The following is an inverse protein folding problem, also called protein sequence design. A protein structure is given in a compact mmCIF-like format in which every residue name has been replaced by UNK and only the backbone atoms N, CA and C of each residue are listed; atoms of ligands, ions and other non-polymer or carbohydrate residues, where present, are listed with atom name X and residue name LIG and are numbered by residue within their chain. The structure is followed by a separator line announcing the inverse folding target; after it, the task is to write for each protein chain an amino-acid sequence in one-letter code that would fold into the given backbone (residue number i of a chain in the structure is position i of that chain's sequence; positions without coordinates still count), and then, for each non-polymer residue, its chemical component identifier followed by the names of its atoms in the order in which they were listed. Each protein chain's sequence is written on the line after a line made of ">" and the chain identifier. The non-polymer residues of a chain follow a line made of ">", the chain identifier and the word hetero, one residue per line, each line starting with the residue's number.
data_IF_899872443147
#
_entry.id   IF_899872443147
#
_cell.length_a   1.000
_cell.length_b   1.000
_cell.length_c   1.000
_cell.angle_alpha   90.00
_cell.angle_beta   90.00
_cell.angle_gamma   90.00
#
_symmetry.space_group_name_H-M   'P 1'
#
loop_
_entity.id
_entity.type
_entity.pdbx_description
1 polymer ?
#
# COMPACT_ATOMS: atom_id res chain seq x y z
N UNK A 1 -0.02 -17.49 -14.57
CA UNK A 1 -0.39 -17.15 -15.89
C UNK A 1 0.73 -15.96 -15.78
N UNK A 2 1.86 -15.92 -16.71
CA UNK A 2 2.52 -14.93 -16.91
C UNK A 2 2.17 -13.94 -17.65
N UNK A 3 2.36 -12.34 -17.43
CA UNK A 3 2.66 -11.17 -18.29
C UNK A 3 2.17 -11.22 -19.63
N UNK A 4 3.60 -11.78 -19.77
CA UNK A 4 3.70 -12.38 -21.11
C UNK A 4 3.19 -12.76 -22.13
N UNK A 5 2.34 -13.73 -21.88
CA UNK A 5 1.21 -14.29 -22.67
C UNK A 5 -0.31 -13.37 -22.68
N UNK A 6 -0.39 -12.37 -22.18
CA UNK A 6 -1.58 -11.50 -22.26
C UNK A 6 -1.39 -10.26 -23.26
N UNK A 7 0.14 -10.22 -22.44
CA UNK A 7 1.04 -9.04 -23.72
C UNK A 7 0.57 -9.62 -25.07
N UNK A 8 0.95 -10.85 -25.73
CA UNK A 8 1.23 -11.46 -26.96
C UNK A 8 -0.64 -11.28 -27.90
N UNK A 9 -1.59 -10.76 -26.59
CA UNK A 9 -2.67 -11.12 -27.38
C UNK A 9 -2.95 -9.72 -27.86
N UNK A 10 -2.22 -8.39 -27.73
CA UNK A 10 -2.80 -7.22 -28.08
C UNK A 10 -3.77 -6.62 -27.27
N UNK A 11 -3.79 -6.82 -26.21
CA UNK A 11 -5.02 -6.33 -25.19
C UNK A 11 -3.89 -5.28 -24.12
N UNK A 12 -4.88 -4.11 -24.31
CA UNK A 12 -4.80 -3.25 -23.29
C UNK A 12 -4.85 -3.16 -22.05
N UNK A 13 -4.13 -3.70 -20.90
CA UNK A 13 -3.80 -3.42 -19.51
C UNK A 13 -3.26 -2.44 -18.94
N UNK A 14 -4.23 -2.30 -18.24
CA UNK A 14 -4.14 -1.01 -16.97
C UNK A 14 -3.56 -1.71 -15.33
N UNK A 15 -2.56 -0.81 -14.51
CA UNK A 15 -2.23 -1.74 -13.19
C UNK A 15 -2.05 -0.22 -12.11
N UNK A 16 -2.10 -0.43 -11.34
CA UNK A 16 -1.67 0.26 -10.11
C UNK A 16 -0.49 -0.54 -9.37
N UNK A 17 0.69 0.48 -8.64
CA UNK A 17 1.56 0.60 -8.46
C UNK A 17 1.31 0.92 -7.10
N UNK A 18 1.45 0.77 -6.50
CA UNK A 18 1.73 1.30 -4.47
C UNK A 18 3.42 1.29 -4.23
N UNK A 19 3.84 0.30 -4.45
CA UNK A 19 5.34 1.25 -3.77
C UNK A 19 5.91 1.75 -5.28
N UNK A 20 6.62 2.90 -4.63
CA UNK A 20 7.49 3.49 -5.28
C UNK A 20 9.64 2.57 -5.73
N UNK A 21 9.46 2.29 -6.90
CA UNK A 21 10.88 2.09 -6.92
C UNK A 21 12.33 2.40 -6.60
N UNK A 22 11.71 3.68 -6.89
CA UNK A 22 12.46 5.25 -6.55
C UNK A 22 12.71 5.59 -5.11
N UNK A 23 11.60 5.25 -4.55
CA UNK A 23 11.76 5.89 -3.04
C UNK A 23 12.94 5.20 -2.31
N UNK A 24 13.79 5.97 -1.08
CA UNK A 24 15.18 5.67 -0.60
C UNK A 24 14.58 4.59 0.52
N UNK A 25 13.68 4.79 0.78
CA UNK A 25 13.06 4.06 1.99
C UNK A 25 13.06 2.35 1.23
N UNK A 26 12.65 2.64 0.47
CA UNK A 26 12.34 0.71 -0.61
C UNK A 26 13.64 0.30 -1.13
N UNK A 27 14.76 1.35 -1.59
CA UNK A 27 15.91 0.98 -2.01
C UNK A 27 16.47 0.36 -1.12
N UNK A 28 16.63 1.21 -0.08
CA UNK A 28 17.63 1.13 0.91
C UNK A 28 16.84 -0.69 1.96
N UNK A 29 15.59 -0.96 1.87
CA UNK A 29 14.87 -2.05 2.21
C UNK A 29 15.35 -3.47 1.20
N UNK A 30 14.97 -3.17 -0.05
CA UNK A 30 15.66 -4.02 -1.05
C UNK A 30 16.87 -4.57 -0.56
N UNK A 31 17.80 -3.59 -0.54
CA UNK A 31 19.04 -4.01 -0.55
C UNK A 31 19.46 -4.84 1.08
N UNK A 32 18.62 -4.79 1.55
CA UNK A 32 18.65 -5.49 2.81
C UNK A 32 18.09 -6.80 2.72
N UNK A 33 16.80 -7.37 2.14
CA UNK A 33 16.09 -8.33 1.69
C UNK A 33 16.74 -8.56 0.98
N UNK A 34 17.83 -8.41 -0.19
CA UNK A 34 18.80 -9.20 -1.10
C UNK A 34 19.57 -10.29 0.11
N UNK A 35 19.78 -9.80 0.95
CA UNK A 35 21.03 -10.14 2.14
C UNK A 35 20.65 -11.54 3.41
N UNK A 36 18.85 -11.40 3.36
CA UNK A 36 18.46 -12.38 4.16
C UNK A 36 18.94 -13.34 4.41
N UNK A 37 19.17 -13.81 5.82
CA UNK A 37 19.35 -15.64 5.18
C UNK A 37 18.89 -16.31 5.06
N UNK A 38 19.02 -17.02 3.88
CA UNK A 38 17.99 -17.98 3.54
C UNK A 38 17.27 -19.56 4.48
N UNK A 39 17.90 -19.46 5.66
CA UNK A 39 17.95 -20.42 6.44
C UNK A 39 16.72 -19.79 7.57
N UNK A 40 16.43 -18.71 7.94
CA UNK A 40 15.30 -17.97 8.79
C UNK A 40 14.54 -17.19 7.58
N UNK A 41 14.57 -17.51 6.52
CA UNK A 41 13.51 -16.51 5.33
C UNK A 41 13.43 -17.23 3.89
N UNK A 42 13.07 -18.40 4.13
CA UNK A 42 13.09 -19.06 2.97
C UNK A 42 12.22 -18.49 1.76
N UNK A 43 12.67 -18.44 0.46
CA UNK A 43 12.19 -17.91 -0.82
C UNK A 43 11.77 -16.21 -0.42
N UNK A 44 12.57 -15.94 0.71
CA UNK A 44 12.81 -14.53 0.35
C UNK A 44 13.37 -13.45 -0.53
N UNK A 45 14.67 -14.19 -0.65
CA UNK A 45 15.44 -14.15 -1.95
C UNK A 45 14.92 -14.71 -3.24
N UNK A 46 15.07 -13.73 -4.30
CA UNK A 46 14.32 -13.87 -5.44
C UNK A 46 13.15 -13.86 -5.62
N UNK A 47 12.41 -13.69 -4.64
CA UNK A 47 10.72 -13.17 -4.88
C UNK A 47 10.84 -12.20 -4.78
N UNK A 48 9.90 -11.06 -6.35
CA UNK A 48 9.97 -9.97 -5.95
C UNK A 48 9.05 -9.31 -4.93
N UNK A 49 9.59 -8.31 -4.66
CA UNK A 49 8.69 -7.58 -3.12
C UNK A 49 7.27 -7.16 -3.84
N UNK A 50 6.05 -8.03 -2.73
CA UNK A 50 5.16 -7.54 -3.06
C UNK A 50 4.19 -6.67 -2.23
N UNK A 51 3.50 -6.03 -2.92
CA UNK A 51 2.79 -4.38 -2.19
C UNK A 51 2.31 -4.86 -0.62
N UNK A 52 1.51 -6.21 -0.35
CA UNK A 52 0.99 -6.86 0.81
C UNK A 52 2.29 -6.54 1.59
N UNK A 53 3.52 -6.81 1.45
CA UNK A 53 4.65 -7.11 2.43
C UNK A 53 5.30 -5.97 2.69
N UNK A 54 5.10 -4.76 1.66
CA UNK A 54 5.50 -3.73 2.11
C UNK A 54 4.43 -2.68 2.95
N UNK A 55 2.89 -3.29 2.59
CA UNK A 55 2.12 -2.94 3.74
C UNK A 55 2.48 -3.66 5.05
N UNK A 56 3.01 -4.70 5.02
CA UNK A 56 2.96 -5.44 6.86
C UNK A 56 3.93 -4.63 7.22
N UNK A 57 5.61 -4.37 6.75
CA UNK A 57 6.46 -3.50 6.95
C UNK A 57 6.04 -1.90 7.54
N UNK A 58 5.35 -1.10 6.76
CA UNK A 58 4.82 -0.15 6.98
C UNK A 58 3.72 -0.50 8.18
N UNK A 59 3.02 -1.58 8.45
CA UNK A 59 2.01 -1.53 9.78
C UNK A 59 2.53 -1.51 11.15
N UNK A 60 4.57 -2.35 10.88
CA UNK A 60 4.84 -2.38 12.08
C UNK A 60 5.64 -0.47 12.53
N UNK A 61 5.60 -0.15 11.22
CA UNK A 61 6.22 1.20 11.35
C UNK A 61 5.53 1.72 11.64
N UNK A 62 4.09 2.18 11.97
CA UNK A 62 3.18 2.58 12.45
C UNK A 62 2.76 2.27 14.11
N UNK A 63 2.79 0.64 14.29
CA UNK A 63 2.98 0.40 15.62
C UNK A 63 3.79 1.12 16.26
N UNK A 64 4.99 1.00 15.90
CA UNK A 64 6.02 1.25 16.78
C UNK A 64 5.93 2.98 16.86
N UNK A 65 5.50 3.95 16.15
CA UNK A 65 5.20 4.89 16.22
C UNK A 65 3.51 5.46 17.00
N UNK A 66 3.08 4.83 16.97
CA UNK A 66 1.77 4.74 18.35
C UNK A 66 2.37 4.66 18.93
N UNK A 67 3.13 3.38 19.51
CA UNK A 67 3.46 3.51 20.96
C UNK A 67 4.83 4.15 21.39
N UNK A 68 5.72 4.85 20.34
CA UNK A 68 6.45 5.97 21.01
C UNK A 68 5.72 7.30 21.20
N UNK A 69 4.71 7.12 20.45
CA UNK A 69 3.61 8.70 21.17
C UNK A 69 2.98 8.50 22.14
N UNK A 70 2.51 7.65 22.48
CA UNK A 70 2.01 7.14 23.52
C UNK A 70 3.13 7.34 24.88
N UNK A 71 4.39 6.61 24.96
CA UNK A 71 5.41 7.13 25.89
C UNK A 71 5.58 8.09 25.90
N UNK A 72 5.68 8.34 25.17
CA UNK A 72 6.12 10.72 25.06
C UNK A 72 4.89 10.80 26.34
N UNK A 73 3.37 10.61 25.82
CA UNK A 73 2.02 11.53 26.81
C UNK A 73 2.78 10.79 27.73
N UNK A 74 3.38 9.88 28.40
CA UNK A 74 2.64 9.42 29.62
C UNK A 74 1.97 7.95 29.81
N UNK A 75 1.18 7.85 28.96
CA UNK A 75 0.12 6.83 28.69
C UNK A 75 0.30 5.82 29.11
N UNK A 76 -0.19 5.56 30.48
CA UNK A 76 0.24 3.61 30.79
C UNK A 76 -0.70 2.88 30.11
N UNK A 77 -0.09 1.89 29.35
CA UNK A 77 -1.11 0.86 28.51
C UNK A 77 -0.91 -0.09 29.22
N UNK A 78 -0.27 -0.72 30.64
CA UNK A 78 -0.32 -1.85 31.10
C UNK A 78 -2.00 -2.03 31.08
N UNK A 79 -2.14 -3.27 31.08
CA UNK A 79 -3.88 -3.84 31.25
C UNK A 79 -3.37 -5.03 32.49
N UNK A 80 -4.11 -4.15 33.59
CA UNK A 80 -4.16 -5.10 35.06
C UNK A 80 -5.72 -5.96 35.00
N UNK A 81 -4.63 -7.14 35.28
CA UNK A 81 -5.46 -8.46 35.35
C UNK A 81 -5.63 -9.06 33.71
N UNK A 82 -6.42 -10.49 34.08
CA UNK A 82 -6.33 -10.81 32.35
C UNK A 82 -7.74 -10.17 31.92
N UNK A 83 -7.52 -10.22 30.38
CA UNK A 83 -8.76 -9.47 29.40
C UNK A 83 -10.06 -10.50 29.77
N UNK A 84 -10.37 -11.23 30.75
CA UNK A 84 -11.30 -11.93 30.57
C UNK A 84 -11.53 -12.88 29.36
N UNK A 85 -12.99 -13.63 29.61
CA UNK A 85 -13.60 -14.35 28.24
C UNK A 85 -13.77 -12.99 27.20
N UNK A 86 -13.92 -13.52 25.94
CA UNK A 86 -14.00 -12.61 24.67
C UNK A 86 -15.74 -12.72 24.81
N UNK A 87 -16.47 -13.72 25.49
CA UNK A 87 -17.72 -13.34 25.20
C UNK A 87 -18.38 -13.08 26.49
N UNK A 88 -17.78 -12.54 27.37
CA UNK A 88 -18.10 -12.22 28.40
C UNK A 88 -19.43 -11.26 28.36
N UNK A 89 -20.24 -11.38 29.40
CA UNK A 89 -21.93 -10.55 28.81
C UNK A 89 -22.29 -9.77 30.28
N UNK A 90 -21.99 -8.66 30.52
CA UNK A 90 -21.71 -7.60 29.42
C UNK A 90 -20.48 -8.06 29.06
N UNK A 91 -20.11 -6.98 27.72
CA UNK A 91 -18.38 -7.28 27.34
C UNK A 91 -17.94 -6.06 28.15
N UNK A 92 -16.74 -6.36 28.69
CA UNK A 92 -15.85 -5.50 29.41
C UNK A 92 -14.91 -4.86 28.42
N UNK A 93 -14.96 -3.37 27.80
CA UNK A 93 -14.07 -2.87 26.86
C UNK A 93 -12.90 -2.62 27.70
N UNK A 94 -11.43 -2.68 26.75
CA UNK A 94 -10.27 -2.25 27.76
C UNK A 94 -10.10 -0.81 27.39
N UNK A 95 -10.12 -0.24 28.96
CA UNK A 95 -10.35 0.87 29.09
C UNK A 95 -8.79 2.03 28.16
N UNK A 96 -8.20 1.67 28.34
CA UNK A 96 -6.85 2.50 27.22
C UNK A 96 -6.83 2.44 26.04
N UNK A 97 -7.65 1.14 25.44
CA UNK A 97 -8.10 0.78 23.93
C UNK A 97 -8.44 1.97 23.16
N UNK A 98 -9.11 3.30 23.56
CA UNK A 98 -9.69 4.20 23.25
C UNK A 98 -8.42 5.51 22.66
N UNK A 99 -7.35 4.77 23.79
CA UNK A 99 -5.86 5.52 23.48
C UNK A 99 -5.19 5.47 22.55
N UNK A 100 -4.91 3.73 22.18
CA UNK A 100 -4.21 3.35 21.04
C UNK A 100 -4.85 3.48 19.95
N UNK A 101 -6.43 3.51 19.79
CA UNK A 101 -7.06 3.83 18.50
C UNK A 101 -6.85 4.90 18.29
N UNK A 102 -6.51 6.42 18.71
CA UNK A 102 -6.53 7.04 18.70
C UNK A 102 -5.09 7.72 18.34
N UNK A 103 -4.05 7.19 18.56
CA UNK A 103 -2.26 7.04 18.54
C UNK A 103 -2.03 6.85 17.39
N UNK A 104 -2.83 5.37 16.99
CA UNK A 104 -2.40 4.82 15.95
C UNK A 104 -3.16 5.38 14.32
N UNK A 105 -4.20 6.13 14.74
CA UNK A 105 -5.31 6.63 13.59
C UNK A 105 -4.25 8.30 13.18
N UNK A 106 -3.63 8.79 14.53
CA UNK A 106 -2.60 10.39 14.52
C UNK A 106 -1.45 9.79 13.93
N UNK A 107 -1.02 9.04 13.51
CA UNK A 107 0.02 8.33 12.69
C UNK A 107 0.15 8.91 11.66
N UNK A 108 1.38 9.98 11.11
CA UNK A 108 1.57 10.48 10.09
C UNK A 108 3.18 10.01 9.87
N UNK A 109 3.74 9.59 8.77
CA UNK A 109 4.81 9.10 8.53
C UNK A 109 4.95 8.50 6.99
N UNK A 110 6.48 8.26 6.79
CA UNK A 110 6.89 8.22 5.11
C UNK A 110 7.10 6.54 5.30
N UNK A 111 6.55 5.73 4.58
CA UNK A 111 7.50 4.26 4.48
C UNK A 111 7.52 3.55 2.86
N UNK A 112 7.12 2.22 2.57
CA UNK A 112 7.46 1.90 1.40
C UNK A 112 6.30 2.44 0.81
N UNK A 113 5.53 2.05 1.19
CA UNK A 113 4.08 2.85 0.56
C UNK A 113 3.80 4.44 0.55
N UNK A 114 4.56 5.11 0.47
CA UNK A 114 4.85 6.64 0.31
C UNK A 114 4.28 7.15 1.68
N UNK A 115 3.56 7.85 1.42
CA UNK A 115 2.73 8.76 3.08
C UNK A 115 1.64 8.03 3.46
N UNK A 116 1.80 7.82 4.65
CA UNK A 116 1.14 7.11 5.47
C UNK A 116 0.28 7.38 6.70
N UNK A 117 -1.35 8.08 6.33
CA UNK A 117 -1.96 9.02 7.13
C UNK A 117 -3.06 8.23 7.27
N UNK A 118 -3.98 8.32 8.27
CA UNK A 118 -5.46 7.88 8.47
C UNK A 118 -6.65 8.92 8.81
N UNK A 119 -7.72 8.58 8.12
CA UNK A 119 -8.84 9.47 8.46
C UNK A 119 -9.38 9.01 10.03
N UNK A 120 -10.78 9.54 10.33
CA UNK A 120 -11.10 9.50 11.91
C UNK A 120 -11.69 7.89 11.59
N UNK A 121 -11.96 7.49 10.54
CA UNK A 121 -12.60 5.66 10.11
C UNK A 121 -10.88 4.67 10.09
N UNK A 122 -10.03 5.22 10.61
CA UNK A 122 -8.69 4.72 9.97
C UNK A 122 -8.79 4.00 8.58
N UNK A 123 -8.90 4.88 7.61
CA UNK A 123 -8.68 4.45 5.63
C UNK A 123 -7.37 5.45 5.66
N UNK A 124 -6.77 4.49 5.11
CA UNK A 124 -5.64 5.52 4.43
C UNK A 124 -6.10 6.71 3.63
N UNK A 125 -5.69 7.56 4.42
CA UNK A 125 -5.85 9.04 3.86
C UNK A 125 -4.38 9.78 3.12
N UNK A 126 -4.70 10.72 2.14
CA UNK A 126 -3.64 11.46 1.63
C UNK A 126 -2.61 10.60 0.86
N UNK A 127 -2.93 9.55 0.38
CA UNK A 127 -2.08 8.47 -0.43
C UNK A 127 -1.67 8.65 -1.93
N UNK A 128 -0.83 8.13 -2.02
CA UNK A 128 -0.84 8.19 -3.99
C UNK A 128 -0.54 6.51 -4.20
N UNK A 129 -1.05 6.24 -5.87
CA UNK A 129 -1.00 5.28 -6.27
C UNK A 129 -0.21 5.54 -8.08
N UNK A 130 0.38 5.06 -8.67
CA UNK A 130 0.94 5.27 -10.11
C UNK A 130 0.44 4.57 -10.46
N UNK A 131 -0.24 4.44 -12.40
CA UNK A 131 -1.10 4.65 -13.06
C UNK A 131 0.01 3.90 -14.09
N UNK A 132 0.23 2.34 -13.76
CA UNK A 132 1.02 1.59 -15.19
C UNK A 132 -0.01 1.00 -16.40
N UNK A 133 0.43 1.48 -17.49
CA UNK A 133 0.07 0.99 -18.38
C UNK A 133 1.50 0.03 -18.95
N UNK A 134 0.29 -1.22 -19.42
CA UNK A 134 1.51 -2.18 -20.14
C UNK A 134 1.47 -2.03 -22.01
N UNK A 135 2.96 -2.30 -22.56
CA UNK A 135 2.78 -1.65 -23.61
C UNK A 135 4.04 -2.97 -23.93
N UNK A 136 4.68 -2.91 -25.45
CA UNK A 136 5.52 -3.65 -26.27
C UNK A 136 6.37 -4.09 -25.38
N UNK A 137 6.80 -3.30 -24.73
CA UNK A 137 8.01 -3.21 -23.82
C UNK A 137 8.75 -2.59 -22.37
N UNK A 138 7.40 -3.52 -21.84
CA UNK A 138 6.86 -3.45 -20.31
C UNK A 138 6.01 -2.54 -19.81
N UNK A 139 5.95 -2.65 -18.47
CA UNK A 139 4.81 -1.55 -17.65
C UNK A 139 5.65 -0.37 -17.74
N UNK A 140 4.73 0.73 -18.05
CA UNK A 140 5.33 2.27 -18.40
C UNK A 140 4.31 3.16 -17.56
N UNK A 141 4.52 4.14 -16.71
CA UNK A 141 4.03 4.78 -15.93
C UNK A 141 3.41 5.93 -16.43
N UNK A 142 2.00 6.00 -16.62
CA UNK A 142 1.05 7.15 -17.55
C UNK A 142 0.94 7.70 -16.52
N UNK A 143 0.43 7.86 -15.63
CA UNK A 143 0.13 9.08 -14.23
C UNK A 143 0.40 8.47 -13.03
N UNK A 144 0.21 9.54 -12.02
CA UNK A 144 0.10 9.46 -10.29
C UNK A 144 -1.28 9.87 -9.96
N UNK A 145 -2.15 9.43 -9.20
CA UNK A 145 -3.26 9.59 -8.45
C UNK A 145 -3.09 9.96 -6.88
N UNK A 146 -3.40 10.97 -6.69
CA UNK A 146 -3.64 11.37 -5.24
C UNK A 146 -5.19 11.26 -4.79
N UNK A 147 -4.99 10.86 -3.60
CA UNK A 147 -6.39 10.84 -3.35
C UNK A 147 -7.32 11.63 -3.84
N UNK A 148 -6.93 13.05 -3.04
CA UNK A 148 -7.59 14.60 -3.49
C UNK A 148 -7.19 15.21 -4.32
N UNK A 149 -6.32 14.87 -5.40
CA UNK A 149 -6.05 15.63 -6.74
C UNK A 149 -7.00 14.46 -7.79
N UNK A 150 -7.42 15.18 -8.79
CA UNK A 150 -7.54 14.32 -10.01
C UNK A 150 -6.41 13.86 -10.25
N UNK A 151 -6.41 12.97 -11.07
CA UNK A 151 -5.24 11.89 -12.01
C UNK A 151 -4.75 12.75 -12.68
N UNK A 152 -3.20 13.02 -12.21
CA UNK A 152 -1.92 13.67 -13.13
C UNK A 152 -1.17 13.07 -13.77
N UNK A 153 -1.38 13.28 -15.31
CA UNK A 153 -0.87 12.70 -16.27
C UNK A 153 0.56 12.87 -16.28
N UNK A 154 1.20 11.98 -16.29
CA UNK A 154 2.92 11.95 -16.44
C UNK A 154 3.25 11.89 -18.09
N UNK A 155 3.10 12.96 -18.55
CA UNK A 155 3.65 13.52 -20.29
C UNK A 155 4.76 13.50 -20.19
N UNK A 156 5.16 11.75 -20.68
CA UNK A 156 6.75 11.44 -21.58
C UNK A 156 6.07 12.33 -23.06
N UNK A 157 7.10 13.08 -23.50
CA UNK A 157 7.07 13.74 -24.75
C UNK A 157 7.60 12.70 -25.71
N UNK A 158 6.68 12.11 -26.23
CA UNK A 158 6.25 11.30 -27.71
C UNK A 158 5.00 10.86 -27.54
N UNK A 159 4.07 11.81 -28.14
CA UNK A 159 2.82 11.47 -28.38
C UNK A 159 2.94 11.60 -30.12
N UNK A 160 3.00 10.12 -30.23
CA UNK A 160 2.71 9.75 -31.41
C UNK A 160 1.25 9.58 -31.75
N UNK A 161 0.58 9.78 -32.86
CA UNK A 161 -0.85 9.70 -33.35
C UNK A 161 -1.69 8.73 -33.38
N UNK A 162 -2.93 8.44 -33.46
CA UNK A 162 -4.04 7.68 -33.88
C UNK A 162 -4.17 6.28 -34.01
N UNK A 163 -4.69 6.06 -32.40
CA UNK A 163 -5.48 4.68 -33.41
C UNK A 163 -7.13 5.12 -32.74
N UNK A 164 -7.85 5.15 -33.65
CA UNK A 164 -9.34 5.39 -33.61
C UNK A 164 -9.84 3.97 -32.75
N UNK A 165 -10.66 4.92 -31.22
CA UNK A 165 -11.19 3.89 -30.32
C UNK A 165 -13.07 3.84 -30.77
N UNK A 166 -13.00 2.81 -31.46
CA UNK A 166 -14.45 2.40 -31.51
C UNK A 166 -14.84 1.83 -30.21
N UNK A 167 -15.80 2.49 -29.82
CA UNK A 167 -16.83 1.99 -28.87
C UNK A 167 -17.35 1.03 -29.29
N UNK A 168 -17.56 -0.10 -28.29
CA UNK A 168 -18.63 -1.02 -28.98
C UNK A 168 -19.60 -0.69 -27.60
N UNK A 169 -20.52 0.11 -28.04
CA UNK A 169 -21.77 0.47 -27.51
C UNK A 169 -22.79 -0.89 -27.58
N UNK A 170 -22.98 -1.62 -26.36
CA UNK A 170 -23.98 -2.49 -26.86
C UNK A 170 -25.47 -2.31 -27.08
N UNK A 171 -25.91 -2.77 -28.12
CA UNK A 171 -27.07 -3.04 -28.56
C UNK A 171 -27.64 -4.58 -27.88
N UNK A 172 -28.64 -3.94 -26.79
CA UNK A 172 -29.67 -5.35 -26.57
C UNK A 172 -29.90 -5.84 -27.94
N UNK A 173 -29.83 -7.40 -28.04
CA UNK A 173 -30.63 -8.00 -29.11
C UNK A 173 -31.32 -9.13 -27.92
N UNK A 174 -33.18 -8.91 -28.22
CA UNK A 174 -34.20 -9.48 -28.04
C UNK A 174 -35.21 -8.80 -27.17
#
# INVERSE_FOLDING_TARGET
>A
MTLDKVFAGGANITGFQIINPENPIVIQFLQRWERLDEREFPEAKGTPLKYTSALTHDAVLVLAEAFRYLRRQRVDVSRRGSAGDCLANPAVPWSQGIDIERALKMVQVQGMTGNIQFDSFGRRANYSVDVYEMKLGGPKKVSRKQQWLNMQITMNNKMFPNTHTCFLNGRNLG
#
